data_IF_069815712231
#
_entry.id   IF_069815712231
#
_cell.length_a   1.000
_cell.length_b   1.000
_cell.length_c   1.000
_cell.angle_alpha   90.00
_cell.angle_beta   90.00
_cell.angle_gamma   90.00
#
_symmetry.space_group_name_H-M   'P 1'
#
loop_
_entity.id
_entity.type
_entity.pdbx_description
1 polymer ?
#
# COMPACT_ATOMS: atom_id res chain seq x y z
N UNK A 1 -12.22 19.63 -42.53
CA UNK A 1 -13.37 20.18 -41.52
C UNK A 1 -14.02 19.05 -41.08
N UNK A 2 -14.44 18.26 -42.07
CA UNK A 2 -15.44 16.94 -41.90
C UNK A 2 -14.46 15.95 -40.96
N UNK A 3 -13.45 15.62 -41.43
CA UNK A 3 -12.34 14.51 -40.89
C UNK A 3 -12.17 14.99 -39.19
N UNK A 4 -11.73 16.11 -39.18
CA UNK A 4 -11.62 17.00 -37.84
C UNK A 4 -12.36 16.77 -36.74
N UNK A 5 -13.90 17.30 -37.65
CA UNK A 5 -14.88 17.03 -35.94
C UNK A 5 -15.56 15.32 -35.82
N UNK A 6 -15.17 14.65 -36.71
CA UNK A 6 -14.59 13.18 -36.55
C UNK A 6 -13.76 13.02 -35.93
N UNK A 7 -12.74 13.12 -36.21
CA UNK A 7 -11.65 12.75 -34.94
C UNK A 7 -12.11 13.45 -33.94
N UNK A 8 -12.57 14.64 -33.37
CA UNK A 8 -12.88 15.40 -32.18
C UNK A 8 -14.06 14.56 -31.24
N UNK A 9 -14.33 13.97 -32.24
CA UNK A 9 -15.49 13.41 -31.76
C UNK A 9 -15.20 12.25 -31.12
N UNK A 10 -14.68 10.90 -31.90
CA UNK A 10 -13.67 9.92 -31.56
C UNK A 10 -12.65 10.25 -30.25
N UNK A 11 -12.10 11.04 -30.22
CA UNK A 11 -11.06 11.82 -29.18
C UNK A 11 -11.95 12.06 -27.71
N UNK A 12 -12.83 12.59 -27.99
CA UNK A 12 -13.81 12.55 -26.98
C UNK A 12 -14.76 11.95 -25.94
N UNK A 13 -14.42 10.43 -26.83
CA UNK A 13 -15.31 9.41 -26.76
C UNK A 13 -14.35 8.27 -26.27
N UNK A 14 -13.22 8.71 -26.38
CA UNK A 14 -12.09 7.55 -26.18
C UNK A 14 -11.21 8.26 -24.55
N UNK A 15 -11.61 9.25 -24.72
CA UNK A 15 -11.40 10.35 -23.15
C UNK A 15 -12.37 10.04 -22.06
N UNK A 16 -13.83 9.91 -22.42
CA UNK A 16 -15.00 9.42 -21.43
C UNK A 16 -14.60 8.03 -20.80
N UNK A 17 -14.65 7.14 -21.81
CA UNK A 17 -14.07 5.81 -21.97
C UNK A 17 -12.83 5.28 -20.85
N UNK A 18 -11.94 6.42 -21.09
CA UNK A 18 -11.12 5.93 -20.23
C UNK A 18 -10.49 6.83 -18.68
N UNK A 19 -11.80 7.97 -18.90
CA UNK A 19 -11.84 8.38 -17.21
C UNK A 19 -13.03 7.51 -16.77
N UNK A 20 -13.96 6.50 -16.90
CA UNK A 20 -14.25 5.56 -16.61
C UNK A 20 -13.30 4.25 -15.96
N UNK A 21 -12.73 3.78 -17.01
CA UNK A 21 -11.67 3.01 -16.47
C UNK A 21 -10.89 3.30 -15.33
N UNK A 22 -10.61 4.61 -15.06
CA UNK A 22 -9.98 5.02 -14.12
C UNK A 22 -10.16 5.70 -12.81
N UNK A 23 -11.43 5.31 -13.43
CA UNK A 23 -12.82 5.95 -11.95
C UNK A 23 -12.79 4.42 -11.03
N UNK A 24 -12.69 3.33 -11.96
CA UNK A 24 -13.07 1.89 -11.46
C UNK A 24 -11.99 1.38 -10.77
N UNK A 25 -10.66 1.38 -11.48
CA UNK A 25 -9.30 1.42 -11.06
C UNK A 25 -9.06 1.71 -9.69
N UNK A 26 -9.31 2.85 -9.61
CA UNK A 26 -8.78 4.14 -8.32
C UNK A 26 -9.83 3.35 -7.19
N UNK A 27 -10.82 2.79 -7.52
CA UNK A 27 -11.98 2.59 -6.74
C UNK A 27 -11.44 0.78 -6.01
N UNK A 28 -11.01 0.58 -6.86
CA UNK A 28 -10.34 -0.85 -6.86
C UNK A 28 -9.14 -1.23 -6.42
N UNK A 29 -8.36 0.23 -6.32
CA UNK A 29 -7.07 0.46 -5.15
C UNK A 29 -7.14 0.80 -3.98
N UNK A 30 -8.18 1.58 -3.69
CA UNK A 30 -9.04 2.14 -2.61
C UNK A 30 -9.03 0.56 -1.55
N UNK A 31 -10.40 0.00 -1.96
CA UNK A 31 -10.27 -1.08 -1.53
C UNK A 31 -9.72 -2.31 -1.20
N UNK A 32 -8.31 -2.52 -2.32
CA UNK A 32 -7.63 -3.50 -1.68
C UNK A 32 -6.47 -2.69 -1.10
N UNK A 33 -6.02 -1.18 -0.45
CA UNK A 33 -5.24 -0.92 0.15
C UNK A 33 -6.36 -1.13 1.50
N UNK A 34 -7.42 -0.61 1.92
CA UNK A 34 -8.10 -0.93 3.21
C UNK A 34 -7.84 -2.56 3.49
N UNK A 35 -7.96 -3.81 2.59
CA UNK A 35 -8.22 -4.54 3.13
C UNK A 35 -6.26 -4.87 3.69
N UNK A 36 -4.92 -4.35 2.68
CA UNK A 36 -4.06 -4.66 3.27
C UNK A 36 -3.57 -3.82 4.74
N UNK A 37 -4.11 -2.95 4.90
CA UNK A 37 -4.20 -1.91 6.03
C UNK A 37 -4.79 -2.52 7.23
N UNK A 38 -5.64 -3.75 7.30
CA UNK A 38 -6.65 -4.35 8.17
C UNK A 38 -5.68 -5.77 8.06
N UNK A 39 -5.52 -6.15 7.39
CA UNK A 39 -4.35 -7.32 7.39
C UNK A 39 -2.91 -6.72 8.15
N UNK A 40 -2.41 -5.62 7.87
CA UNK A 40 -1.15 -5.10 8.58
C UNK A 40 -1.57 -4.93 9.63
N UNK A 41 -2.63 -4.30 10.41
CA UNK A 41 -3.48 -3.84 12.08
C UNK A 41 -2.35 -5.04 13.07
N UNK A 42 -1.70 -3.95 13.29
CA UNK A 42 -1.12 -4.92 14.59
C UNK A 42 -1.70 -5.76 15.48
N UNK A 43 -1.46 -6.65 15.74
CA UNK A 43 -1.50 -7.95 16.19
C UNK A 43 -2.30 -7.58 18.07
N UNK A 44 -3.39 -8.47 18.72
CA UNK A 44 -3.48 -7.99 19.69
C UNK A 44 -2.49 -8.36 20.75
N UNK A 45 -1.69 -7.74 21.54
CA UNK A 45 -0.70 -8.00 22.66
C UNK A 45 0.38 -7.59 22.16
N UNK A 46 0.82 -7.02 20.80
CA UNK A 46 2.09 -6.94 19.80
C UNK A 46 2.67 -5.57 20.32
N UNK A 47 4.11 -5.95 20.68
CA UNK A 47 4.79 -4.94 21.86
C UNK A 47 4.74 -3.86 20.64
N UNK A 48 4.99 -2.13 21.15
CA UNK A 48 5.63 -1.28 20.57
C UNK A 48 6.71 -1.35 19.92
N UNK A 49 7.38 -2.07 20.35
CA UNK A 49 8.92 -1.89 19.90
C UNK A 49 9.14 -2.83 19.01
N UNK A 50 7.98 -3.70 18.22
CA UNK A 50 7.60 -4.03 16.76
C UNK A 50 6.61 -3.22 15.75
N UNK A 51 5.98 -2.48 16.40
CA UNK A 51 5.05 -1.93 15.23
C UNK A 51 6.46 -1.34 14.02
N UNK A 52 5.78 -1.02 13.05
CA UNK A 52 6.09 -0.62 11.58
C UNK A 52 7.38 -1.78 11.20
N UNK A 53 7.74 -2.64 11.56
CA UNK A 53 8.56 -3.81 11.22
C UNK A 53 7.82 -4.02 9.85
N UNK A 54 7.92 -3.43 8.65
CA UNK A 54 7.51 -3.94 7.33
C UNK A 54 8.11 -5.15 6.91
N UNK A 55 8.97 -5.49 7.11
CA UNK A 55 9.91 -6.79 6.82
C UNK A 55 10.37 -7.83 7.73
N UNK A 56 10.91 -9.48 7.41
CA UNK A 56 11.06 -10.51 8.19
C UNK A 56 12.83 -9.50 8.91
N UNK A 57 13.66 -9.22 8.00
CA UNK A 57 14.84 -8.73 8.12
C UNK A 57 15.09 -7.61 9.35
N UNK A 58 14.06 -6.65 9.42
CA UNK A 58 13.82 -5.67 10.54
C UNK A 58 13.64 -6.40 11.52
N UNK A 59 12.71 -7.38 11.61
CA UNK A 59 12.34 -8.16 12.74
C UNK A 59 13.74 -8.92 13.50
N UNK A 60 14.45 -9.71 12.47
CA UNK A 60 15.39 -10.22 12.93
C UNK A 60 16.49 -9.49 13.55
N UNK A 61 16.75 -8.20 12.93
CA UNK A 61 17.88 -7.33 13.34
C UNK A 61 17.11 -6.65 14.82
N UNK A 62 15.80 -5.88 15.03
CA UNK A 62 15.42 -5.95 16.04
C UNK A 62 15.71 -6.53 17.32
N UNK A 63 15.18 -8.44 17.15
CA UNK A 63 15.76 -9.33 17.96
C UNK A 63 16.89 -9.53 18.10
N UNK A 64 18.19 -9.36 17.29
CA UNK A 64 19.15 -9.26 18.01
C UNK A 64 19.66 -8.06 18.56
N UNK A 65 19.23 -7.15 18.60
CA UNK A 65 19.75 -5.60 18.91
C UNK A 65 19.28 -5.80 20.72
N UNK A 66 18.04 -6.70 20.47
CA UNK A 66 17.50 -6.92 21.83
C UNK A 66 17.75 -7.57 22.82
N UNK A 67 18.59 -9.35 21.88
CA UNK A 67 18.90 -9.86 22.97
C UNK A 67 20.27 -9.29 23.39
N UNK A 68 21.09 -8.64 22.65
CA UNK A 68 22.65 -7.69 22.96
C UNK A 68 22.32 -7.05 24.53
N UNK A 69 21.12 -6.17 24.35
CA UNK A 69 20.87 -5.65 25.50
C UNK A 69 20.21 -6.10 26.57
N UNK A 70 20.13 -7.63 26.34
CA UNK A 70 19.88 -7.97 27.75
C UNK A 70 20.79 -8.75 28.24
N UNK A 71 21.83 -9.28 27.10
CA UNK A 71 22.97 -10.13 27.58
C UNK A 71 23.95 -9.10 28.36
N UNK A 72 24.22 -7.06 28.17
CA UNK A 72 25.03 -5.93 28.95
C UNK A 72 24.30 -6.40 30.39
N UNK A 73 23.03 -6.33 30.74
CA UNK A 73 22.24 -6.11 31.74
C UNK A 73 22.22 -7.18 33.02
N UNK A 74 22.89 -8.46 32.80
CA UNK A 74 22.94 -9.37 33.24
C UNK A 74 24.44 -9.36 33.66
N UNK A 75 25.69 -8.79 33.52
CA UNK A 75 26.74 -8.69 34.50
C UNK A 75 26.83 -7.70 35.49
#
# INVERSE_FOLDING_TARGET
>A
LREMHEALGKARKDLEDQEGRHAEEKNGLERELGKLQYAMAPAEGEPDSVRGLMTRAELVDRIQQLGEGVFKAAQ
#
